data_IF_869730114615
#
_entry.id   IF_869730114615
#
_cell.length_a   1.000
_cell.length_b   1.000
_cell.length_c   1.000
_cell.angle_alpha   90.00
_cell.angle_beta   90.00
_cell.angle_gamma   90.00
#
_symmetry.space_group_name_H-M   'P 1'
#
loop_
_entity.id
_entity.type
_entity.pdbx_description
1 polymer ?
#
# COMPACT_ATOMS: atom_id res chain seq x y z
N UNK A 1 -7.33 -3.29 -9.81
CA UNK A 1 -7.98 -2.51 -10.28
C UNK A 1 -8.20 -0.71 -9.89
N UNK A 2 -7.21 -0.13 -9.84
CA UNK A 2 -7.58 0.90 -9.71
C UNK A 2 -8.00 2.15 -11.03
N UNK A 3 -9.06 3.19 -11.21
CA UNK A 3 -9.47 3.39 -12.42
C UNK A 3 -10.83 3.15 -13.25
N UNK A 4 -11.65 2.50 -12.05
CA UNK A 4 -12.99 2.34 -12.07
C UNK A 4 -14.13 3.86 -12.34
N UNK A 5 -13.77 5.07 -12.44
CA UNK A 5 -14.23 6.21 -12.18
C UNK A 5 -15.28 5.91 -13.72
N UNK A 6 -16.07 5.85 -14.32
CA UNK A 6 -17.05 6.06 -15.21
C UNK A 6 -16.91 8.15 -15.38
N UNK A 7 -17.15 8.33 -15.92
CA UNK A 7 -17.79 9.83 -16.60
C UNK A 7 -18.94 10.24 -15.54
N UNK A 8 -19.86 9.37 -15.80
CA UNK A 8 -21.31 9.12 -15.15
C UNK A 8 -20.71 9.51 -13.43
N UNK A 9 -19.94 8.55 -12.43
CA UNK A 9 -19.68 8.82 -11.36
C UNK A 9 -19.26 10.17 -10.85
N UNK A 10 -18.43 10.74 -11.93
CA UNK A 10 -17.88 11.96 -11.94
C UNK A 10 -18.71 12.99 -11.88
N UNK A 11 -19.64 13.10 -12.75
CA UNK A 11 -20.99 13.83 -12.76
C UNK A 11 -21.69 14.01 -11.56
N UNK A 12 -22.12 12.94 -10.75
CA UNK A 12 -22.72 12.01 -9.70
C UNK A 12 -22.22 12.70 -8.17
N UNK A 13 -21.13 12.85 -8.06
CA UNK A 13 -20.34 13.31 -6.99
C UNK A 13 -19.96 14.56 -7.28
N UNK A 14 -19.79 15.31 -8.96
CA UNK A 14 -19.89 16.89 -8.85
C UNK A 14 -21.23 17.41 -8.14
N UNK A 15 -22.75 16.37 -9.00
CA UNK A 15 -23.68 17.06 -8.38
C UNK A 15 -24.06 17.14 -6.94
N UNK A 16 -23.52 15.92 -5.78
CA UNK A 16 -23.74 15.93 -4.33
C UNK A 16 -22.49 16.92 -4.02
N UNK A 17 -21.69 16.97 -4.35
CA UNK A 17 -20.79 18.21 -3.81
C UNK A 17 -21.42 19.36 -4.05
N UNK A 18 -22.03 19.85 -4.81
CA UNK A 18 -22.92 21.26 -5.11
C UNK A 18 -23.71 21.12 -4.19
N UNK A 19 -25.19 19.92 -4.13
CA UNK A 19 -26.03 19.91 -3.22
C UNK A 19 -25.46 20.40 -1.21
N UNK A 20 -24.37 19.29 -1.51
CA UNK A 20 -23.18 19.49 0.23
C UNK A 20 -22.75 20.97 0.40
N UNK A 21 -22.14 21.55 -0.65
CA UNK A 21 -21.43 22.87 0.05
C UNK A 21 -22.20 24.04 -0.53
N UNK A 22 -22.78 23.96 -1.86
CA UNK A 22 -23.64 24.91 -2.30
C UNK A 22 -22.85 24.95 -3.85
N UNK A 23 -23.35 25.36 -4.98
CA UNK A 23 -22.28 25.56 -6.38
C UNK A 23 -21.57 27.10 -6.12
N UNK A 24 -21.87 27.85 -5.21
CA UNK A 24 -21.23 28.79 -4.92
C UNK A 24 -19.64 28.38 -4.04
N UNK A 25 -19.78 27.54 -3.62
CA UNK A 25 -18.54 27.40 -2.62
C UNK A 25 -17.50 26.51 -3.38
N UNK A 26 -18.11 25.17 -3.62
CA UNK A 26 -17.26 24.43 -4.59
C UNK A 26 -16.36 24.56 -5.45
N UNK A 27 -16.52 25.50 -6.14
CA UNK A 27 -15.45 26.36 -7.16
C UNK A 27 -14.51 27.46 -6.66
N UNK A 28 -15.31 28.08 -4.88
CA UNK A 28 -14.43 28.60 -4.42
C UNK A 28 -13.13 27.19 -3.95
N UNK A 29 -13.26 26.22 -3.04
CA UNK A 29 -12.35 25.14 -2.54
C UNK A 29 -11.70 24.84 -3.36
N UNK A 30 -12.46 24.48 -4.99
CA UNK A 30 -11.30 24.04 -5.86
C UNK A 30 -10.50 25.09 -6.41
N UNK A 31 -10.35 26.33 -6.09
CA UNK A 31 -9.43 27.47 -6.93
C UNK A 31 -8.42 27.50 -5.67
N UNK A 32 -8.80 27.17 -3.92
CA UNK A 32 -7.92 27.67 -3.33
C UNK A 32 -6.88 26.44 -2.90
N UNK A 33 -7.67 25.12 -3.42
CA UNK A 33 -6.88 23.61 -3.27
C UNK A 33 -5.86 24.03 -4.60
N UNK A 34 -6.32 24.43 -6.13
CA UNK A 34 -5.61 24.48 -6.97
C UNK A 34 -4.87 25.51 -7.31
N UNK A 35 -5.05 27.00 -6.35
CA UNK A 35 -3.61 27.52 -6.35
C UNK A 35 -2.85 26.97 -5.56
N UNK A 36 -3.19 26.26 -4.44
CA UNK A 36 -1.72 25.53 -3.72
C UNK A 36 -0.85 24.79 -4.35
N UNK A 37 -2.04 23.71 -4.94
CA UNK A 37 -0.81 23.25 -6.33
C UNK A 37 -0.16 23.44 -6.91
N UNK A 38 -0.57 24.81 -7.52
CA UNK A 38 0.36 25.49 -8.50
C UNK A 38 0.80 26.03 -8.16
N UNK A 39 1.31 26.45 -6.71
CA UNK A 39 2.49 26.85 -5.99
C UNK A 39 3.18 25.87 -5.98
N UNK A 40 2.98 24.97 -5.03
CA UNK A 40 3.89 23.75 -5.82
C UNK A 40 4.45 23.42 -6.92
N UNK A 41 3.89 23.50 -7.49
CA UNK A 41 4.19 23.16 -9.48
C UNK A 41 5.03 24.00 -9.71
N UNK A 42 4.99 25.17 -9.50
CA UNK A 42 5.73 26.61 -9.81
C UNK A 42 7.03 26.68 -8.57
N UNK A 43 6.75 25.76 -7.50
CA UNK A 43 8.18 25.33 -6.46
C UNK A 43 9.07 24.70 -7.33
N UNK A 44 8.22 23.65 -8.06
CA UNK A 44 9.11 22.51 -8.51
C UNK A 44 9.72 23.04 -9.83
N UNK A 45 9.09 23.94 -10.39
CA UNK A 45 10.20 24.67 -11.81
C UNK A 45 11.17 25.64 -11.57
N UNK A 46 10.74 26.32 -10.52
CA UNK A 46 11.90 27.58 -9.91
C UNK A 46 12.81 26.39 -9.51
N UNK A 47 12.82 24.88 -8.32
CA UNK A 47 13.69 24.73 -7.99
C UNK A 47 14.82 24.26 -9.27
N UNK A 48 14.03 23.33 -10.24
CA UNK A 48 14.54 22.76 -11.52
C UNK A 48 15.52 23.64 -12.44
N UNK A 49 14.69 25.10 -12.85
CA UNK A 49 15.78 25.51 -13.44
C UNK A 49 16.52 26.71 -12.53
N UNK A 50 16.53 26.77 -11.19
CA UNK A 50 17.82 27.56 -10.93
C UNK A 50 18.86 26.11 -10.39
N UNK A 51 18.41 25.42 -10.47
CA UNK A 51 19.55 24.09 -10.40
C UNK A 51 20.55 23.85 -11.62
N UNK A 52 19.56 23.50 -13.00
CA UNK A 52 20.45 24.03 -14.16
C UNK A 52 21.13 24.53 -14.72
N UNK A 53 21.12 26.33 -13.69
CA UNK A 53 21.83 27.09 -14.18
C UNK A 53 23.03 27.38 -13.15
N UNK A 54 23.19 27.02 -12.14
CA UNK A 54 24.37 27.23 -10.79
C UNK A 54 24.22 25.81 -10.07
N UNK A 55 23.65 24.85 -10.15
CA UNK A 55 23.89 23.88 -9.55
C UNK A 55 24.94 22.52 -9.71
N UNK A 56 25.94 21.97 -9.50
CA UNK A 56 26.02 21.14 -9.77
C UNK A 56 25.24 19.65 -9.38
N UNK A 57 24.77 18.97 -10.29
CA UNK A 57 24.39 17.97 -10.35
C UNK A 57 25.14 16.82 -9.28
N UNK A 58 26.30 16.69 -8.61
CA UNK A 58 26.90 16.37 -7.73
C UNK A 58 26.36 16.37 -6.56
N UNK A 59 26.04 17.54 -5.64
CA UNK A 59 25.43 17.48 -4.37
C UNK A 59 24.30 17.11 -4.67
N UNK A 60 22.96 17.16 -5.14
CA UNK A 60 22.08 16.12 -5.09
C UNK A 60 22.27 14.79 -5.30
N UNK A 61 23.30 14.37 -5.99
CA UNK A 61 23.73 13.16 -6.18
C UNK A 61 23.97 12.44 -4.91
N UNK A 62 25.08 13.39 -3.99
CA UNK A 62 26.02 13.18 -2.71
C UNK A 62 24.41 13.09 -1.23
N UNK A 63 23.72 13.59 -1.44
CA UNK A 63 22.41 13.83 -0.79
C UNK A 63 21.88 12.63 -1.14
N UNK A 64 21.61 12.05 -1.89
CA UNK A 64 20.50 10.58 -2.30
C UNK A 64 21.47 9.61 -2.03
N UNK A 65 23.04 9.88 -2.33
CA UNK A 65 23.59 8.45 -2.07
C UNK A 65 23.48 8.15 -0.52
N UNK A 66 24.16 9.86 -0.04
CA UNK A 66 24.09 9.74 2.05
C UNK A 66 22.61 9.01 2.55
N UNK A 67 21.31 9.62 1.56
CA UNK A 67 20.34 8.96 1.91
C UNK A 67 20.13 7.46 1.82
N UNK A 68 20.45 7.02 1.19
CA UNK A 68 20.81 6.04 0.32
C UNK A 68 21.35 4.85 1.21
N UNK A 69 22.64 5.34 1.69
CA UNK A 69 23.49 4.38 2.88
C UNK A 69 22.99 4.84 3.41
N UNK A 70 22.43 5.52 4.30
CA UNK A 70 21.86 5.78 6.01
C UNK A 70 20.56 4.80 5.74
N UNK A 71 19.35 4.18 4.78
CA UNK A 71 18.62 3.72 4.60
C UNK A 71 19.35 2.28 4.66
N UNK A 72 20.33 1.81 4.05
CA UNK A 72 20.80 0.66 3.91
C UNK A 72 21.65 0.05 5.12
N UNK A 73 22.37 0.94 5.93
CA UNK A 73 22.80 0.89 7.17
C UNK A 73 22.15 0.82 8.07
N UNK A 74 20.24 1.30 8.08
CA UNK A 74 19.58 1.09 9.27
C UNK A 74 18.70 -0.53 8.69
N UNK A 75 18.88 -0.27 7.36
CA UNK A 75 17.88 -2.20 7.08
C UNK A 75 19.08 -2.96 7.98
N UNK A 76 20.67 -2.54 7.42
CA UNK A 76 21.01 -4.00 8.18
C UNK A 76 21.04 -4.04 9.85
N UNK A 77 21.26 -2.59 10.44
CA UNK A 77 21.26 -2.96 11.69
C UNK A 77 19.82 -3.82 12.18
N UNK A 78 18.98 -3.16 11.69
CA UNK A 78 17.40 -3.68 11.72
C UNK A 78 17.46 -5.38 11.51
N UNK A 79 18.07 -5.97 10.66
CA UNK A 79 18.46 -7.40 10.05
C UNK A 79 19.03 -7.85 10.53
N UNK A 80 20.68 -7.30 11.53
CA UNK A 80 21.45 -7.96 12.17
C UNK A 80 20.86 -7.90 13.90
N UNK A 81 20.16 -7.29 14.41
CA UNK A 81 18.85 -7.28 15.39
C UNK A 81 18.04 -7.89 15.28
N UNK A 82 17.61 -8.70 14.05
CA UNK A 82 16.21 -9.43 14.39
C UNK A 82 17.18 -10.80 13.54
N UNK A 83 17.64 -11.91 14.54
CA UNK A 83 17.67 -13.32 14.75
C UNK A 83 16.83 -14.25 13.92
N UNK A 84 16.94 -14.70 12.82
CA UNK A 84 15.84 -15.42 12.02
C UNK A 84 15.47 -17.50 13.07
N UNK A 85 16.51 -16.96 14.12
CA UNK A 85 16.47 -18.60 15.10
C UNK A 85 15.43 -18.03 16.03
N UNK A 86 15.32 -17.10 16.78
CA UNK A 86 14.02 -16.47 17.28
C UNK A 86 12.29 -17.20 16.63
N UNK A 87 12.41 -16.85 15.74
CA UNK A 87 11.37 -17.49 15.16
C UNK A 87 10.65 -19.27 14.90
N UNK A 88 11.81 -19.65 15.48
CA UNK A 88 11.90 -20.77 15.01
C UNK A 88 11.74 -21.83 16.37
N UNK A 89 11.83 -21.04 16.96
CA UNK A 89 12.48 -21.67 18.85
C UNK A 89 10.93 -21.67 19.56
N UNK A 90 9.70 -20.90 19.06
CA UNK A 90 8.51 -20.56 19.66
C UNK A 90 7.02 -20.95 18.92
N UNK A 91 7.47 -22.30 17.87
CA UNK A 91 6.21 -22.59 17.67
C UNK A 91 5.67 -23.70 18.20
N UNK A 92 5.73 -23.93 19.48
CA UNK A 92 4.70 -25.69 20.15
C UNK A 92 4.30 -24.85 20.96
N UNK A 93 3.10 -24.16 20.74
CA UNK A 93 1.81 -24.11 21.47
C UNK A 93 0.36 -24.02 20.81
N UNK A 94 0.24 -25.30 21.09
CA UNK A 94 -1.44 -25.15 21.14
C UNK A 94 -2.13 -25.41 20.05
N UNK A 95 -2.05 -25.73 18.46
CA UNK A 95 -2.85 -26.62 17.67
C UNK A 95 -3.11 -28.06 17.70
N UNK A 96 -3.41 -28.78 18.57
CA UNK A 96 -3.52 -29.82 19.08
C UNK A 96 -4.79 -30.09 19.69
N UNK A 97 -5.54 -28.97 20.21
CA UNK A 97 -6.92 -29.74 21.00
C UNK A 97 -8.57 -29.34 19.96
N UNK A 98 -8.52 -28.45 19.07
CA UNK A 98 -9.88 -27.99 18.36
C UNK A 98 -10.35 -28.93 17.55
N UNK A 99 -9.76 -29.79 17.18
CA UNK A 99 -10.38 -30.96 15.88
C UNK A 99 -10.80 -32.61 16.71
N UNK A 100 -11.66 -32.12 18.14
CA UNK A 100 -11.95 -33.50 19.19
C UNK A 100 -13.62 -33.59 18.48
N UNK A 101 -13.97 -32.46 18.17
CA UNK A 101 -15.27 -32.29 18.16
C UNK A 101 -16.24 -32.59 16.84
N UNK A 102 -15.66 -33.54 15.89
CA UNK A 102 -16.40 -33.96 14.53
C UNK A 102 -16.07 -35.31 14.92
N UNK A 103 -16.74 -36.44 15.30
CA UNK A 103 -16.70 -37.76 15.18
C UNK A 103 -18.63 -37.78 15.34
N UNK A 104 -18.91 -37.88 14.21
CA UNK A 104 -20.15 -39.22 14.30
C UNK A 104 -19.42 -40.55 13.56
N UNK A 105 -19.33 -41.25 14.63
CA UNK A 105 -19.20 -42.99 14.31
C UNK A 105 -20.05 -43.65 13.31
N UNK A 106 -20.01 -44.58 12.71
CA UNK A 106 -20.81 -45.64 12.07
C UNK A 106 -21.29 -45.20 10.61
N UNK A 107 -21.09 -46.67 9.77
CA UNK A 107 -20.67 -47.54 9.92
C UNK A 107 -20.03 -48.25 8.71
N UNK A 108 -19.31 -49.20 8.73
CA UNK A 108 -18.70 -49.52 7.45
C UNK A 108 -20.05 -50.78 7.12
N UNK A 109 -20.41 -50.84 5.97
CA UNK A 109 -20.64 -52.49 5.32
C UNK A 109 -20.55 -52.97 3.87
N UNK A 110 -19.81 -53.78 3.56
CA UNK A 110 -19.86 -54.17 2.02
C UNK A 110 -19.63 -53.64 0.75
N UNK A 111 -18.10 -53.72 0.57
CA UNK A 111 -17.97 -54.17 -1.03
C UNK A 111 -18.13 -55.25 -1.07
N UNK A 112 -18.80 -55.54 -2.19
CA UNK A 112 -18.73 -57.10 -2.53
C UNK A 112 -17.75 -56.24 -4.30
N UNK A 113 -16.37 -57.27 -4.31
CA UNK A 113 -16.16 -57.38 -5.72
C UNK A 113 -17.03 -57.87 -6.62
N UNK A 114 -17.32 -56.97 -7.86
CA UNK A 114 -17.84 -58.56 -9.08
C UNK A 114 -17.29 -58.26 -9.69
N UNK A 115 -16.12 -59.07 -10.49
CA UNK A 115 -15.83 -59.43 -11.42
C UNK A 115 -15.63 -58.25 -13.27
N UNK A 116 -14.03 -58.96 -13.54
CA UNK A 116 -13.97 -58.64 -14.91
C UNK A 116 -15.10 -59.31 -15.98
N UNK A 117 -15.22 -59.05 -17.04
CA UNK A 117 -15.38 -59.41 -18.33
C UNK A 117 -15.09 -58.52 -19.51
#
# INVERSE_FOLDING_TARGET
MVFGISFSELILIFVIGLVIFGPEQMPSIARKIGGFIGRIRKLRADLSTHLYQQAGIEELQQLKEELSSAVIQMRHSLTESVDPQDLLDNHDYHIQEMHFLYQPELDFERQPELFDE
#
